data_IF_254273074123
#
_entry.id   IF_254273074123
#
_cell.length_a   1.000
_cell.length_b   1.000
_cell.length_c   1.000
_cell.angle_alpha   90.00
_cell.angle_beta   90.00
_cell.angle_gamma   90.00
#
_symmetry.space_group_name_H-M   'P 1'
#
loop_
_entity.id
_entity.type
_entity.pdbx_description
1 polymer ?
#
# COMPACT_ATOMS: atom_id res chain seq x y z
N UNK A 1 8.66 33.75 -22.25
CA UNK A 1 9.55 32.94 -22.58
C UNK A 1 9.51 31.47 -21.87
N UNK A 2 8.34 30.79 -22.46
CA UNK A 2 7.44 29.93 -21.60
C UNK A 2 8.87 28.16 -21.74
N UNK A 3 9.23 28.52 -19.80
CA UNK A 3 9.60 26.97 -19.65
C UNK A 3 8.91 25.69 -19.76
N UNK A 4 8.89 25.24 -20.81
CA UNK A 4 8.25 24.16 -21.40
C UNK A 4 8.47 22.82 -20.04
N UNK A 5 7.47 22.06 -19.52
CA UNK A 5 7.60 21.59 -18.47
C UNK A 5 7.83 20.09 -18.78
N UNK A 6 9.08 19.57 -19.44
CA UNK A 6 9.14 18.16 -20.40
C UNK A 6 10.08 17.50 -19.11
N UNK A 7 10.80 17.85 -18.64
CA UNK A 7 11.62 16.75 -17.52
C UNK A 7 11.22 16.18 -16.01
N UNK A 8 10.34 15.30 -16.61
CA UNK A 8 10.30 14.02 -15.47
C UNK A 8 9.54 12.77 -16.27
N UNK A 9 10.34 12.73 -17.29
CA UNK A 9 10.08 11.02 -17.51
C UNK A 9 11.14 10.73 -17.55
N UNK A 10 11.72 9.86 -16.56
CA UNK A 10 12.49 8.81 -16.29
C UNK A 10 11.83 7.92 -16.83
N UNK A 11 12.61 6.80 -17.97
CA UNK A 11 11.95 5.89 -18.46
C UNK A 11 10.95 5.07 -17.85
N UNK A 12 9.68 5.24 -17.75
CA UNK A 12 8.94 3.70 -17.61
C UNK A 12 8.36 3.11 -18.67
N UNK A 13 9.06 1.51 -18.58
CA UNK A 13 8.54 0.72 -19.35
C UNK A 13 7.12 1.05 -19.60
N UNK A 14 6.68 1.86 -20.65
CA UNK A 14 5.00 1.75 -20.58
C UNK A 14 4.43 0.53 -21.57
N UNK A 15 3.31 -0.03 -20.48
CA UNK A 15 3.18 -0.88 -20.75
C UNK A 15 1.28 -1.14 -21.81
N UNK A 16 1.06 0.05 -21.63
CA UNK A 16 -0.18 0.58 -22.25
C UNK A 16 -0.94 2.16 -21.83
N UNK A 17 -1.21 2.22 -22.77
CA UNK A 17 -1.90 4.18 -22.99
C UNK A 17 -3.24 4.05 -23.55
N UNK A 18 -3.65 5.12 -23.50
CA UNK A 18 -4.97 5.22 -23.60
C UNK A 18 -5.70 6.42 -23.33
N UNK A 19 -6.13 7.20 -24.73
CA UNK A 19 -6.95 8.80 -24.49
C UNK A 19 -8.56 8.31 -24.38
N UNK A 20 -8.95 9.21 -23.49
CA UNK A 20 -10.57 9.19 -23.11
C UNK A 20 -10.69 10.60 -23.12
N UNK A 21 -11.75 10.88 -24.51
CA UNK A 21 -12.62 12.08 -24.97
C UNK A 21 -13.52 12.40 -24.27
N UNK A 22 -14.06 13.22 -23.85
CA UNK A 22 -15.38 13.30 -22.91
C UNK A 22 -16.16 14.46 -24.35
N UNK A 23 -17.50 14.12 -24.54
CA UNK A 23 -18.13 15.13 -25.44
C UNK A 23 -18.12 16.35 -25.62
N UNK A 24 -17.10 16.90 -24.29
CA UNK A 24 -17.19 18.49 -24.24
C UNK A 24 -15.73 18.75 -24.87
N UNK A 25 -15.17 17.37 -25.58
CA UNK A 25 -13.64 18.11 -26.07
C UNK A 25 -12.59 18.22 -25.33
N UNK A 26 -12.86 17.58 -23.60
CA UNK A 26 -11.95 17.75 -23.02
C UNK A 26 -11.35 16.07 -23.17
N UNK A 27 -9.90 15.65 -23.00
CA UNK A 27 -9.23 14.72 -23.07
C UNK A 27 -8.73 14.53 -21.47
N UNK A 28 -8.70 13.08 -21.11
CA UNK A 28 -7.99 12.04 -20.11
C UNK A 28 -7.10 11.26 -20.49
N UNK A 29 -5.79 11.59 -20.21
CA UNK A 29 -4.59 10.51 -20.40
C UNK A 29 -4.78 9.51 -19.54
N UNK A 30 -4.98 7.84 -19.92
CA UNK A 30 -4.37 6.76 -18.85
C UNK A 30 -3.40 6.11 -19.59
N UNK A 31 -2.67 5.80 -18.33
CA UNK A 31 -1.45 5.16 -19.00
C UNK A 31 -1.12 4.27 -18.01
N UNK A 32 -0.51 3.42 -17.86
CA UNK A 32 -0.05 1.91 -17.17
C UNK A 32 1.48 1.38 -17.32
N UNK A 33 2.57 2.52 -16.62
CA UNK A 33 3.88 2.03 -16.35
C UNK A 33 4.46 1.37 -15.30
N UNK A 34 5.68 0.50 -15.48
CA UNK A 34 6.18 0.27 -14.71
C UNK A 34 7.69 0.68 -14.62
N UNK A 35 7.56 1.12 -13.31
CA UNK A 35 9.17 1.37 -12.87
C UNK A 35 9.73 0.88 -11.72
N UNK A 36 10.43 1.50 -10.68
CA UNK A 36 11.20 1.35 -9.71
C UNK A 36 10.56 0.89 -9.27
N UNK A 37 9.65 1.45 -8.48
CA UNK A 37 8.31 1.24 -7.59
C UNK A 37 7.23 0.33 -7.92
N UNK A 38 7.45 -0.23 -8.94
CA UNK A 38 6.39 -1.18 -9.30
C UNK A 38 5.23 -0.59 -10.28
N UNK A 39 3.79 -1.57 -10.31
CA UNK A 39 3.21 -1.16 -11.45
C UNK A 39 2.14 0.02 -11.13
N UNK A 40 2.47 1.08 -11.90
CA UNK A 40 1.94 2.37 -11.90
C UNK A 40 0.24 2.62 -12.80
N UNK A 41 -0.65 2.56 -12.27
CA UNK A 41 -1.85 3.41 -13.13
C UNK A 41 -1.87 4.68 -12.78
N UNK A 42 -2.55 5.96 -14.20
CA UNK A 42 -2.49 6.75 -13.64
C UNK A 42 -3.58 7.21 -14.78
N UNK A 43 -4.60 8.33 -14.11
CA UNK A 43 -5.75 8.83 -15.06
C UNK A 43 -5.54 10.84 -14.62
N UNK A 44 -4.73 11.50 -16.13
CA UNK A 44 -4.29 12.87 -15.80
C UNK A 44 -2.77 12.42 -14.71
N UNK A 45 -2.37 12.19 -14.80
CA UNK A 45 -0.82 12.12 -13.87
C UNK A 45 -1.72 11.65 -12.52
N UNK A 46 -2.47 11.73 -12.28
CA UNK A 46 -3.03 11.34 -10.90
C UNK A 46 -2.56 9.30 -11.00
N UNK A 47 -2.18 9.28 -9.60
CA UNK A 47 -1.99 7.18 -9.40
C UNK A 47 -3.30 7.19 -8.80
N UNK A 48 -3.88 6.02 -9.73
CA UNK A 48 -4.66 5.07 -8.97
C UNK A 48 -4.42 3.92 -8.04
N UNK A 49 -5.37 4.39 -7.29
CA UNK A 49 -5.45 3.25 -5.92
C UNK A 49 -5.95 1.81 -6.64
N UNK A 50 -5.26 0.66 -6.07
CA UNK A 50 -6.06 -0.65 -6.93
C UNK A 50 -6.85 -0.85 -6.44
N UNK A 51 -7.83 -1.10 -7.02
CA UNK A 51 -9.02 -1.32 -6.62
C UNK A 51 -9.76 -2.84 -5.90
N UNK A 52 -9.55 -3.89 -6.78
CA UNK A 52 -8.92 -4.99 -6.71
C UNK A 52 -7.80 -6.07 -7.13
N UNK A 53 -7.40 -6.84 -6.34
CA UNK A 53 -6.52 -7.52 -6.90
C UNK A 53 -6.92 -9.50 -6.51
N UNK A 54 -7.21 -9.79 -8.42
CA UNK A 54 -7.56 -11.07 -8.14
C UNK A 54 -6.36 -11.70 -8.67
N UNK A 55 -6.22 -13.20 -8.01
CA UNK A 55 -5.12 -14.26 -8.56
C UNK A 55 -4.75 -14.24 -9.43
N UNK A 56 -5.58 -13.62 -10.69
CA UNK A 56 -5.12 -13.39 -12.03
C UNK A 56 -4.53 -12.17 -12.54
N UNK A 57 -5.20 -10.99 -12.28
CA UNK A 57 -5.07 -9.58 -12.71
C UNK A 57 -5.53 -7.85 -11.34
N UNK A 58 -4.80 -7.36 -11.38
CA UNK A 58 -4.67 -6.23 -10.73
C UNK A 58 -5.76 -5.39 -11.23
N UNK A 59 -7.12 -4.91 -10.56
CA UNK A 59 -7.98 -3.66 -11.20
C UNK A 59 -7.91 -2.48 -10.79
N UNK A 60 -8.11 -1.39 -11.26
CA UNK A 60 -7.98 -0.14 -11.19
C UNK A 60 -9.37 0.58 -11.59
N UNK A 61 -9.95 1.20 -10.63
CA UNK A 61 -11.37 1.88 -11.21
C UNK A 61 -10.78 3.44 -11.05
N UNK A 62 -11.24 4.44 -12.30
CA UNK A 62 -11.71 5.78 -11.93
C UNK A 62 -12.80 6.12 -12.57
N UNK A 63 -13.22 7.61 -11.76
CA UNK A 63 -14.75 8.29 -12.45
C UNK A 63 -14.27 9.19 -13.20
N UNK A 64 -14.88 9.45 -14.44
CA UNK A 64 -14.29 10.40 -15.07
C UNK A 64 -15.94 10.79 -16.44
N UNK A 65 -16.32 12.18 -16.18
CA UNK A 65 -17.54 12.75 -16.67
C UNK A 65 -18.80 11.49 -16.59
N UNK A 66 -19.03 10.77 -15.07
CA UNK A 66 -19.63 10.05 -14.60
C UNK A 66 -20.05 9.12 -15.22
N UNK A 67 -18.96 8.99 -16.12
CA UNK A 67 -18.44 6.91 -16.78
C UNK A 67 -17.44 6.83 -15.71
N UNK A 68 -17.82 5.11 -15.28
CA UNK A 68 -16.81 4.19 -14.33
C UNK A 68 -15.43 3.93 -15.46
N UNK A 69 -14.43 4.25 -15.40
CA UNK A 69 -13.15 3.45 -15.98
C UNK A 69 -12.69 2.34 -15.08
N UNK A 70 -12.60 1.07 -15.86
CA UNK A 70 -11.71 -0.22 -15.32
C UNK A 70 -10.47 -0.51 -16.28
N UNK A 71 -9.38 -0.05 -15.53
CA UNK A 71 -8.34 -0.59 -15.99
C UNK A 71 -7.94 -2.32 -15.54
N UNK A 72 -7.81 -3.14 -15.91
CA UNK A 72 -7.24 -4.46 -15.94
C UNK A 72 -5.99 -4.62 -16.02
N UNK A 73 -5.37 -5.30 -15.30
CA UNK A 73 -3.88 -5.12 -15.50
C UNK A 73 -3.37 -6.88 -15.09
N UNK A 74 -2.90 -7.79 -15.63
CA UNK A 74 -3.03 -9.07 -15.99
C UNK A 74 -2.02 -9.26 -15.10
N UNK A 75 -1.75 -10.27 -13.98
CA UNK A 75 0.08 -10.60 -13.67
C UNK A 75 0.99 -11.16 -14.31
N UNK A 76 0.18 -12.07 -15.26
CA UNK A 76 1.25 -13.06 -16.52
C UNK A 76 1.26 -11.88 -16.94
N UNK A 77 2.85 -12.01 -17.33
CA UNK A 77 4.12 -11.32 -18.00
C UNK A 77 3.30 -10.50 -19.48
N UNK A 78 2.81 -12.34 -19.93
CA UNK A 78 3.02 -11.48 -21.51
C UNK A 78 0.98 -11.60 -21.78
N UNK A 79 0.08 -10.99 -20.83
CA UNK A 79 -0.76 -10.74 -20.91
C UNK A 79 -1.03 -8.72 -21.40
N UNK A 80 -1.46 -7.95 -22.19
CA UNK A 80 -1.39 -6.92 -22.01
C UNK A 80 -2.63 -6.49 -21.26
N UNK A 81 -2.68 -5.05 -20.85
CA UNK A 81 -3.60 -4.54 -19.81
C UNK A 81 -4.80 -3.44 -21.20
N UNK A 82 -6.02 -4.00 -20.02
CA UNK A 82 -7.27 -3.62 -20.82
C UNK A 82 -7.93 -2.42 -20.23
N UNK A 83 -8.77 -1.89 -20.81
CA UNK A 83 -9.02 -0.60 -20.60
C UNK A 83 -11.03 -1.09 -20.61
N UNK A 84 -11.94 -0.76 -20.04
CA UNK A 84 -13.13 -1.04 -20.11
C UNK A 84 -13.97 0.71 -19.63
N UNK A 85 -15.05 0.81 -20.28
CA UNK A 85 -15.49 1.71 -19.98
C UNK A 85 -17.30 1.54 -19.64
N UNK A 86 -17.48 1.94 -18.60
CA UNK A 86 -18.73 1.38 -17.89
C UNK A 86 -19.31 -0.06 -18.56
N UNK A 87 -18.07 -0.85 -17.84
CA UNK A 87 -18.20 -2.79 -18.02
C UNK A 87 -17.96 -2.68 -19.71
N UNK A 88 -17.97 -1.76 -20.90
CA UNK A 88 -17.43 -1.96 -22.17
C UNK A 88 -15.72 -1.95 -22.44
N UNK A 89 -15.66 -3.43 -23.17
CA UNK A 89 -14.05 -2.93 -23.09
C UNK A 89 -13.94 -1.88 -24.15
N UNK A 90 -12.65 -1.76 -24.19
CA UNK A 90 -12.29 -0.25 -24.95
C UNK A 90 -11.19 -1.02 -25.77
N UNK A 91 -11.45 -1.21 -27.60
CA UNK A 91 -10.69 -1.72 -28.48
C UNK A 91 -9.88 -0.31 -28.70
N UNK A 92 -8.90 -0.64 -29.11
CA UNK A 92 -7.36 0.61 -29.68
C UNK A 92 -6.94 1.31 -28.07
N UNK A 93 -6.96 1.95 -28.41
CA UNK A 93 -6.08 3.28 -28.12
C UNK A 93 -6.59 4.48 -27.54
N UNK A 94 -7.96 4.90 -27.98
CA UNK A 94 -8.35 6.05 -27.91
C UNK A 94 -10.00 6.10 -27.90
N UNK A 95 -10.61 6.75 -27.00
CA UNK A 95 -12.19 6.37 -26.56
C UNK A 95 -13.16 7.63 -26.75
N UNK A 96 -14.07 7.58 -26.82
CA UNK A 96 -15.14 8.90 -26.22
C UNK A 96 -15.94 8.31 -25.72
N UNK A 97 -15.77 8.70 -24.40
CA UNK A 97 -17.58 9.19 -23.57
C UNK A 97 -18.67 8.93 -24.09
N UNK A 98 -19.27 8.30 -24.52
CA UNK A 98 -20.37 8.52 -25.48
C UNK A 98 -21.73 8.40 -24.19
N UNK A 99 -22.82 9.89 -23.95
CA UNK A 99 -23.74 10.07 -22.89
C UNK A 99 -24.13 8.65 -22.54
N UNK A 100 -24.63 8.63 -21.44
CA UNK A 100 -25.21 6.67 -21.08
C UNK A 100 -26.51 7.07 -22.15
N UNK A 101 -26.64 6.19 -23.01
CA UNK A 101 -28.07 5.84 -23.77
C UNK A 101 -29.44 5.49 -23.05
N UNK A 102 -30.06 6.86 -22.78
CA UNK A 102 -31.52 6.59 -22.12
C UNK A 102 -32.03 5.50 -22.83
N UNK A 103 -32.10 4.05 -22.86
CA UNK A 103 -32.53 2.90 -23.72
C UNK A 103 -31.79 2.08 -23.95
N UNK A 104 -30.46 1.82 -24.18
CA UNK A 104 -29.65 0.81 -24.67
C UNK A 104 -29.87 -0.75 -24.00
N UNK A 105 -30.28 -1.56 -24.17
CA UNK A 105 -30.43 -2.60 -23.76
C UNK A 105 -29.31 -3.28 -23.32
N UNK A 106 -29.04 -3.26 -22.20
CA UNK A 106 -27.47 -3.09 -21.30
C UNK A 106 -26.77 -4.48 -21.39
N UNK A 107 -26.24 -4.24 -22.70
CA UNK A 107 -24.94 -5.77 -22.52
C UNK A 107 -24.30 -5.61 -20.98
N UNK A 108 -24.91 -6.50 -20.31
CA UNK A 108 -25.05 -6.17 -18.86
C UNK A 108 -23.20 -5.63 -18.63
N UNK A 109 -23.66 -4.33 -18.11
CA UNK A 109 -22.33 -3.78 -17.69
C UNK A 109 -21.68 -4.34 -16.06
N UNK A 110 -20.44 -4.47 -16.10
CA UNK A 110 -19.68 -5.28 -15.18
C UNK A 110 -20.07 -4.17 -14.22
N UNK A 111 -21.15 -3.45 -13.65
CA UNK A 111 -21.21 -2.99 -12.88
C UNK A 111 -20.50 -3.26 -11.23
N UNK A 112 -19.49 -2.78 -11.09
CA UNK A 112 -19.14 -3.07 -10.02
C UNK A 112 -19.99 -3.09 -8.53
N UNK A 113 -20.04 -5.17 -8.31
CA UNK A 113 -21.18 -5.43 -7.52
C UNK A 113 -21.04 -5.25 -6.28
N UNK A 114 -21.59 -4.90 -5.24
CA UNK A 114 -21.60 -5.44 -4.28
C UNK A 114 -20.33 -6.10 -3.34
N UNK A 115 -20.10 -7.31 -4.11
CA UNK A 115 -19.02 -8.36 -3.64
C UNK A 115 -17.71 -7.74 -3.96
N UNK A 116 -17.52 -6.51 -5.19
CA UNK A 116 -16.24 -5.86 -5.83
C UNK A 116 -16.54 -5.01 -4.56
N UNK A 117 -17.17 -3.88 -4.05
CA UNK A 117 -16.83 -2.90 -2.89
C UNK A 117 -16.50 -3.41 -1.73
N UNK A 118 -16.92 -4.68 -1.03
CA UNK A 118 -16.67 -5.40 0.05
C UNK A 118 -15.07 -6.10 -0.13
N UNK A 119 -14.80 -6.07 -1.35
CA UNK A 119 -13.39 -6.75 -1.35
C UNK A 119 -12.32 -5.75 -1.17
N UNK A 120 -12.63 -4.56 -1.69
CA UNK A 120 -11.94 -2.97 -1.86
C UNK A 120 -11.78 -2.72 -0.54
N UNK A 121 -13.30 -2.38 0.22
CA UNK A 121 -13.00 -2.42 1.37
C UNK A 121 -11.85 -2.68 2.37
N UNK A 122 -12.19 -4.41 2.25
CA UNK A 122 -11.38 -5.15 3.06
C UNK A 122 -9.65 -5.30 2.63
N UNK A 123 -9.15 -4.99 1.48
CA UNK A 123 -8.27 -4.55 0.64
C UNK A 123 -7.55 -3.19 1.22
N UNK A 124 -8.38 -2.00 1.50
CA UNK A 124 -8.17 -0.34 1.75
C UNK A 124 -7.05 -1.52 3.73
N UNK A 125 -8.56 -1.95 4.42
CA UNK A 125 -8.14 -1.90 6.04
C UNK A 125 -7.31 -2.61 5.70
N UNK A 126 -6.81 -3.90 4.90
CA UNK A 126 -5.48 -4.49 5.26
C UNK A 126 -4.94 -3.63 5.05
N UNK A 127 -4.52 -2.57 4.24
CA UNK A 127 -3.05 -1.77 3.64
C UNK A 127 -3.26 -0.85 4.22
N UNK A 128 -4.09 -0.24 5.09
CA UNK A 128 -3.89 0.66 5.73
C UNK A 128 -3.23 0.51 7.68
N UNK A 129 -3.77 -0.98 7.70
CA UNK A 129 -3.25 -1.50 8.93
C UNK A 129 -1.96 -1.69 8.64
N UNK A 130 -1.33 -2.35 7.51
CA UNK A 130 -0.01 -2.63 6.90
C UNK A 130 0.90 -1.59 7.18
N UNK A 131 0.03 -0.01 6.58
CA UNK A 131 1.35 1.24 7.06
C UNK A 131 1.63 1.62 8.15
N UNK A 132 1.10 0.84 9.50
CA UNK A 132 1.51 1.22 10.68
C UNK A 132 2.58 0.45 10.84
N UNK A 133 3.67 -0.99 10.06
CA UNK A 133 4.61 -1.47 9.90
C UNK A 133 5.61 -0.07 9.39
N UNK A 134 5.39 0.39 8.52
CA UNK A 134 6.29 1.61 8.10
C UNK A 134 6.43 2.67 9.13
N UNK A 135 5.32 3.34 9.63
CA UNK A 135 5.22 4.25 10.60
C UNK A 135 6.46 3.57 11.65
N UNK A 136 5.97 2.26 12.43
CA UNK A 136 6.87 1.87 13.33
C UNK A 136 8.36 1.78 13.31
N UNK A 137 8.81 1.29 11.64
CA UNK A 137 10.31 1.44 11.15
C UNK A 137 10.60 2.49 11.04
N UNK A 138 9.75 3.24 10.19
CA UNK A 138 10.02 4.52 9.80
C UNK A 138 10.68 5.37 10.95
N UNK A 139 9.48 5.39 11.90
CA UNK A 139 10.04 6.30 13.49
C UNK A 139 11.24 5.50 14.32
N UNK A 140 11.36 4.16 14.18
CA UNK A 140 12.44 3.68 14.91
C UNK A 140 13.53 4.38 13.88
N UNK A 141 13.63 4.07 12.65
CA UNK A 141 15.29 4.68 12.65
C UNK A 141 15.45 6.18 12.62
N UNK A 142 14.48 7.32 12.59
CA UNK A 142 14.30 8.30 12.92
C UNK A 142 14.55 8.56 14.06
N UNK A 143 14.27 7.37 15.46
CA UNK A 143 14.86 7.65 16.65
C UNK A 143 16.39 7.46 16.71
N UNK A 144 16.86 6.38 15.64
CA UNK A 144 18.40 5.80 16.25
C UNK A 144 19.22 6.94 15.47
N UNK A 145 18.88 8.11 14.70
CA UNK A 145 19.57 8.64 14.19
C UNK A 145 19.24 10.24 14.78
N UNK A 146 18.60 10.27 14.79
CA UNK A 146 18.20 11.37 16.32
C UNK A 146 19.40 11.32 17.31
N UNK A 147 19.36 10.25 18.02
CA UNK A 147 20.23 9.50 18.96
C UNK A 147 21.94 9.81 18.67
N UNK A 148 21.93 9.39 17.61
CA UNK A 148 23.17 9.29 17.12
C UNK A 148 23.71 11.24 16.71
N UNK A 149 22.52 12.13 16.70
CA UNK A 149 23.20 13.00 16.17
C UNK A 149 22.87 13.40 17.81
N UNK A 150 22.84 13.06 18.91
CA UNK A 150 22.73 13.65 20.51
C UNK A 150 21.37 14.37 20.74
N UNK A 151 20.42 14.20 20.31
CA UNK A 151 18.71 14.61 20.69
C UNK A 151 19.07 13.74 21.74
N UNK A 152 18.27 14.55 22.69
CA UNK A 152 17.62 13.91 24.02
C UNK A 152 15.86 13.64 23.38
N UNK A 153 15.68 14.08 22.36
CA UNK A 153 14.26 14.07 21.85
C UNK A 153 13.59 12.76 21.22
N UNK A 154 12.87 11.89 21.22
CA UNK A 154 12.52 10.80 20.31
C UNK A 154 10.99 10.71 20.22
N UNK A 155 10.87 9.97 18.98
CA UNK A 155 9.08 10.06 18.55
C UNK A 155 8.74 8.85 19.58
N UNK A 156 7.83 8.14 20.02
CA UNK A 156 6.89 7.50 20.86
C UNK A 156 6.38 6.40 19.98
N UNK A 157 6.46 6.69 18.63
CA UNK A 157 6.08 5.59 17.57
C UNK A 157 7.28 4.48 17.50
N UNK A 158 8.44 4.30 18.07
CA UNK A 158 9.36 3.53 17.85
C UNK A 158 9.16 2.14 18.24
N UNK A 159 10.54 1.43 17.87
CA UNK A 159 10.27 0.35 18.73
C UNK A 159 10.67 0.56 20.00
N UNK A 160 10.08 -0.48 21.42
CA UNK A 160 10.98 -0.25 22.29
C UNK A 160 12.07 -0.73 22.91
N UNK A 161 12.61 -1.95 22.28
CA UNK A 161 13.55 -3.04 22.06
C UNK A 161 14.71 -2.31 22.07
N UNK A 162 14.42 -0.79 21.18
CA UNK A 162 15.87 -0.08 21.10
C UNK A 162 16.57 0.18 21.80
N UNK A 163 15.74 0.94 23.42
CA UNK A 163 15.80 1.23 24.71
C UNK A 163 16.81 0.43 25.31
N UNK A 164 16.13 -0.47 25.59
CA UNK A 164 16.87 -1.78 25.62
C UNK A 164 18.51 -2.25 25.58
N UNK A 165 18.51 -2.22 24.40
CA UNK A 165 19.70 -2.34 23.66
C UNK A 165 20.30 -1.11 23.88
N UNK A 166 20.68 0.17 24.16
CA UNK A 166 20.90 1.23 24.11
C UNK A 166 21.25 1.41 26.47
N UNK A 167 20.49 0.90 26.82
CA UNK A 167 20.62 0.60 28.26
C UNK A 167 21.81 -0.31 28.36
N UNK A 168 21.45 -1.62 27.75
CA UNK A 168 22.32 -2.75 27.88
C UNK A 168 23.94 -2.40 27.53
N UNK A 169 23.40 -1.42 26.64
CA UNK A 169 24.93 -1.42 25.85
C UNK A 169 25.81 -0.07 26.16
N UNK A 170 24.92 0.72 27.20
CA UNK A 170 25.84 1.89 27.75
C UNK A 170 26.52 1.28 29.24
N UNK A 171 25.97 0.27 29.79
CA UNK A 171 26.56 -0.43 30.84
C UNK A 171 27.68 -1.36 30.47
N UNK A 172 27.96 -2.34 29.64
CA UNK A 172 28.76 -3.02 29.04
C UNK A 172 29.54 -2.09 28.27
N UNK A 173 29.87 -0.58 27.56
CA UNK A 173 30.97 -0.28 26.87
C UNK A 173 31.66 0.87 28.21
N UNK A 174 30.89 1.40 29.25
CA UNK A 174 31.37 2.46 30.39
C UNK A 174 31.27 3.61 29.53
N UNK A 175 31.00 3.64 28.54
CA UNK A 175 31.42 4.85 27.91
C UNK A 175 29.80 5.78 27.17
N UNK A 176 29.11 6.65 27.50
CA UNK A 176 28.24 7.09 27.00
C UNK A 176 27.58 7.47 25.44
N UNK A 177 29.18 6.89 24.79
CA UNK A 177 28.71 6.51 23.44
C UNK A 177 28.26 5.65 22.91
N UNK A 178 27.52 5.34 21.96
CA UNK A 178 26.23 4.38 21.15
C UNK A 178 27.48 3.91 20.39
N UNK A 179 27.40 2.20 21.13
CA UNK A 179 28.68 2.08 20.40
C UNK A 179 27.83 1.45 19.35
N UNK A 180 28.60 1.39 17.83
CA UNK A 180 28.22 1.56 16.72
C UNK A 180 27.59 0.14 15.93
N UNK A 181 27.98 -0.67 16.82
CA UNK A 181 26.99 -1.90 16.73
C UNK A 181 25.46 -2.27 16.83
N UNK A 182 25.06 -1.39 18.02
CA UNK A 182 23.71 -1.36 18.77
C UNK A 182 22.90 -0.20 17.46
N UNK A 183 23.46 0.74 16.73
CA UNK A 183 23.03 1.42 15.48
C UNK A 183 22.70 0.36 14.50
N UNK A 184 23.66 -0.35 14.12
CA UNK A 184 23.33 -1.36 13.53
C UNK A 184 21.88 -2.38 13.77
N UNK A 185 22.30 -2.67 14.62
CA UNK A 185 21.24 -4.07 14.96
C UNK A 185 19.77 -2.85 14.85
N UNK A 186 19.84 -1.82 15.36
CA UNK A 186 18.51 -1.02 15.28
C UNK A 186 18.52 -1.03 13.93
N UNK A 187 18.62 -0.18 12.77
CA UNK A 187 18.53 -0.26 11.80
C UNK A 187 18.15 -1.92 11.08
N UNK A 188 18.56 -2.78 11.22
CA UNK A 188 18.64 -3.61 10.94
C UNK A 188 17.02 -4.64 11.44
N UNK A 189 16.45 -4.01 12.37
CA UNK A 189 15.16 -4.39 12.96
C UNK A 189 14.12 -3.79 12.75
N UNK A 190 14.84 -2.50 12.25
CA UNK A 190 13.47 -1.27 11.96
C UNK A 190 13.41 -1.41 10.02
N UNK A 191 14.36 -2.05 9.67
CA UNK A 191 14.22 -2.21 8.33
C UNK A 191 13.89 -3.30 7.93
N UNK A 192 13.76 -4.35 8.86
CA UNK A 192 13.24 -5.82 8.89
C UNK A 192 11.39 -5.77 9.03
N UNK A 193 11.08 -4.81 10.23
CA UNK A 193 9.76 -4.28 9.71
C UNK A 193 9.13 -3.77 8.74
N UNK A 194 9.73 -3.03 7.91
CA UNK A 194 9.42 -1.96 6.56
C UNK A 194 9.45 -3.32 5.85
N UNK A 195 10.01 -4.63 5.88
CA UNK A 195 10.17 -5.41 5.25
C UNK A 195 8.45 -6.41 5.40
N UNK A 196 8.70 -6.63 6.73
CA UNK A 196 7.27 -7.45 6.75
C UNK A 196 5.83 -6.01 6.58
N UNK A 197 5.95 -5.02 6.70
CA UNK A 197 4.63 -4.30 6.34
C UNK A 197 5.04 -3.96 4.59
N UNK A 198 6.03 -4.59 3.78
CA UNK A 198 5.65 -5.04 2.52
C UNK A 198 5.11 -6.15 2.15
N UNK A 199 5.39 -7.31 2.99
CA UNK A 199 4.74 -8.38 2.94
C UNK A 199 3.12 -8.36 3.62
N UNK A 200 2.88 -7.87 4.33
CA UNK A 200 1.71 -7.49 5.00
C UNK A 200 0.87 -7.20 3.86
N UNK A 201 1.16 -5.76 3.37
CA UNK A 201 0.34 -5.38 2.15
C UNK A 201 0.22 -6.04 1.18
N UNK A 202 1.06 -6.90 0.56
CA UNK A 202 0.85 -8.24 -0.72
C UNK A 202 -0.01 -9.12 0.13
N UNK A 203 -0.11 -9.41 0.92
CA UNK A 203 -1.93 -10.59 1.60
C UNK A 203 -0.71 -11.69 2.08
N UNK A 204 1.18 -11.42 2.27
CA UNK A 204 1.41 -12.85 3.16
C UNK A 204 1.13 -12.54 4.52
N UNK A 205 0.03 -12.63 4.89
CA UNK A 205 -0.79 -13.05 6.39
C UNK A 205 -0.14 -13.65 7.12
N UNK A 206 0.87 -14.56 6.97
CA UNK A 206 1.85 -15.37 7.92
C UNK A 206 2.80 -14.05 8.23
N UNK A 207 3.94 -13.28 7.32
CA UNK A 207 4.54 -12.46 7.61
C UNK A 207 3.69 -11.25 8.50
N UNK A 208 2.48 -10.81 8.18
CA UNK A 208 1.82 -9.89 8.88
C UNK A 208 1.88 -10.45 10.71
N UNK A 209 0.78 -11.53 10.77
CA UNK A 209 1.07 -12.14 11.89
C UNK A 209 2.22 -12.00 12.58
N UNK A 210 3.01 -12.56 11.83
CA UNK A 210 4.69 -12.43 12.78
C UNK A 210 4.95 -11.28 13.34
N UNK A 211 4.80 -10.03 12.40
CA UNK A 211 5.61 -8.94 12.85
C UNK A 211 4.45 -8.26 13.91
N UNK A 212 3.18 -8.68 13.69
CA UNK A 212 1.99 -8.13 14.94
C UNK A 212 2.67 -8.78 16.40
N UNK A 213 3.17 -10.07 16.26
CA UNK A 213 3.53 -10.68 17.58
C UNK A 213 4.84 -10.08 18.00
N UNK A 214 5.09 -9.94 16.62
CA UNK A 214 6.92 -8.90 17.36
C UNK A 214 6.50 -7.70 17.81
N UNK A 215 5.56 -7.22 17.34
CA UNK A 215 5.41 -5.11 18.30
C UNK A 215 4.54 -5.94 19.34
N UNK A 216 3.59 -6.90 19.53
CA UNK A 216 3.07 -7.09 20.58
C UNK A 216 4.21 -7.36 21.51
N UNK A 217 5.17 -8.17 21.35
CA UNK A 217 6.27 -8.47 22.55
C UNK A 217 6.77 -7.44 22.94
N UNK A 218 7.17 -6.52 21.75
CA UNK A 218 7.97 -5.29 22.43
C UNK A 218 7.10 -4.74 22.97
N UNK A 219 5.89 -4.29 22.91
CA UNK A 219 4.91 -3.40 23.63
C UNK A 219 4.76 -4.06 24.87
N UNK A 220 5.16 -5.08 25.73
CA UNK A 220 5.46 -5.42 26.91
C UNK A 220 6.61 -4.91 27.52
N UNK A 221 7.31 -4.34 26.45
CA UNK A 221 8.66 -3.44 27.40
C UNK A 221 8.21 -2.43 28.07
N UNK A 222 7.12 -1.58 27.79
CA UNK A 222 6.95 -0.51 28.07
C UNK A 222 6.38 -0.63 29.44
N UNK A 223 5.55 -1.95 29.60
CA UNK A 223 4.62 -2.56 31.18
C UNK A 223 6.13 -2.65 31.73
N UNK A 224 6.84 -2.58 31.66
CA UNK A 224 7.82 -3.39 32.87
C UNK A 224 8.48 -1.85 33.48
N UNK A 225 8.56 -1.06 31.95
CA UNK A 225 9.36 0.33 32.58
C UNK A 225 7.83 0.95 32.86
N UNK A 226 7.30 0.76 33.17
CA UNK A 226 6.41 1.60 33.16
C UNK A 226 5.72 3.18 32.42
N UNK A 227 6.34 2.77 31.01
CA UNK A 227 5.78 3.92 30.22
C UNK A 227 4.33 3.74 29.64
N UNK A 228 3.43 5.00 30.08
CA UNK A 228 2.07 4.71 30.20
C UNK A 228 1.80 5.56 28.53
N UNK A 229 3.04 6.44 28.18
CA UNK A 229 2.14 7.07 27.06
C UNK A 229 2.92 5.47 25.82
N UNK A 230 3.76 5.38 25.49
CA UNK A 230 4.75 3.89 24.96
C UNK A 230 3.84 2.87 24.98
N UNK A 231 2.74 2.28 26.03
CA UNK A 231 1.88 1.47 26.31
C UNK A 231 0.75 1.73 25.27
N UNK A 232 0.15 3.40 25.58
CA UNK A 232 -0.58 3.88 25.02
C UNK A 232 -0.62 3.70 22.99
N UNK A 233 0.19 4.25 22.73
CA UNK A 233 0.45 4.33 20.90
C UNK A 233 0.51 2.79 21.18
N UNK A 234 1.71 1.74 21.41
CA UNK A 234 1.52 0.71 20.70
C UNK A 234 0.34 -0.41 21.30
N UNK A 235 -0.77 -0.16 21.90
CA UNK A 235 -1.99 -0.57 22.32
C UNK A 235 -2.78 -0.04 21.00
N UNK A 236 -2.56 1.15 20.71
CA UNK A 236 -3.55 1.77 19.60
C UNK A 236 -3.08 1.36 18.20
N UNK A 237 -2.03 1.50 17.77
CA UNK A 237 -0.63 0.55 16.66
C UNK A 237 -1.26 -1.02 16.12
N UNK A 238 -1.34 -1.46 17.84
CA UNK A 238 -1.30 -3.27 17.33
C UNK A 238 -3.13 -3.11 17.13
N UNK A 239 -4.05 -2.38 17.75
CA UNK A 239 -5.39 -2.50 17.53
C UNK A 239 -5.69 -2.49 15.62
N UNK A 240 -4.66 -1.25 15.49
CA UNK A 240 -4.61 -0.89 13.58
C UNK A 240 -4.03 -1.81 13.00
N UNK A 241 -3.37 -2.58 13.02
CA UNK A 241 -2.87 -3.86 12.77
C UNK A 241 -3.42 -4.44 12.78
N UNK A 242 -4.32 -5.19 13.90
CA UNK A 242 -5.11 -6.43 14.45
C UNK A 242 -6.24 -6.35 13.11
N UNK A 243 -7.09 -4.78 12.93
CA UNK A 243 -7.84 -4.60 12.22
C UNK A 243 -7.49 -5.25 10.95
N UNK A 244 -6.21 -4.84 10.48
CA UNK A 244 -5.88 -4.61 8.92
C UNK A 244 -5.35 -6.10 9.10
N UNK A 245 -5.14 -7.01 9.84
CA UNK A 245 -5.10 -8.62 9.54
C UNK A 245 -6.14 -9.09 9.71
N UNK A 246 -7.16 -8.94 10.13
CA UNK A 246 -8.60 -9.32 9.84
C UNK A 246 -9.04 -9.18 8.83
N UNK A 247 -9.20 -8.23 8.22
CA UNK A 247 -9.58 -7.85 6.90
C UNK A 247 -8.24 -8.18 5.76
N UNK A 248 -7.35 -8.80 5.69
CA UNK A 248 -6.55 -9.68 5.04
C UNK A 248 -7.07 -10.96 5.07
N UNK A 249 -7.50 -11.59 6.42
CA UNK A 249 -7.86 -12.96 6.69
C UNK A 249 -9.42 -13.02 5.58
N UNK A 250 -10.09 -11.82 5.98
CA UNK A 250 -11.77 -12.07 5.44
C UNK A 250 -11.08 -12.24 3.47
N UNK A 251 -10.62 -11.27 3.44
CA UNK A 251 -10.30 -10.73 2.12
C UNK A 251 -9.61 -12.62 1.39
N UNK A 252 -8.89 -12.60 2.02
CA UNK A 252 -8.76 -14.55 1.63
C UNK A 252 -9.47 -15.51 1.49
N UNK A 253 -10.59 -15.44 2.22
CA UNK A 253 -11.88 -16.60 2.13
C UNK A 253 -12.44 -16.05 1.20
N UNK A 254 -12.67 -14.57 0.36
CA UNK A 254 -13.23 -14.69 -0.62
C UNK A 254 -12.59 -14.69 -1.81
N UNK A 255 -11.81 -14.73 -1.84
CA UNK A 255 -10.71 -14.92 -3.34
C UNK A 255 -10.63 -16.67 -3.00
N UNK A 256 -10.41 -17.08 -2.17
CA UNK A 256 -10.45 -18.54 -1.86
C UNK A 256 -11.86 -19.43 -2.48
N UNK A 257 -13.03 -18.78 -2.44
CA UNK A 257 -14.51 -19.41 -2.74
C UNK A 257 -14.54 -18.78 -4.31
N UNK A 258 -13.73 -17.61 -4.68
CA UNK A 258 -14.24 -17.67 -6.13
C UNK A 258 -13.38 -18.41 -6.85
N UNK A 259 -12.15 -18.60 -6.15
CA UNK A 259 -11.14 -19.32 -6.96
C UNK A 259 -11.74 -21.56 -7.00
N UNK A 260 -12.45 -21.34 -5.75
CA UNK A 260 -13.32 -22.83 -6.08
C UNK A 260 -14.51 -22.78 -7.11
N UNK A 261 -14.84 -21.55 -7.21
CA UNK A 261 -16.15 -21.38 -7.95
C UNK A 261 -16.03 -21.58 -9.65
N UNK A 262 -14.66 -21.22 -9.56
CA UNK A 262 -13.75 -21.15 -10.97
C UNK A 262 -13.41 -22.47 -11.33
N UNK A 263 -13.61 -23.54 -10.91
CA UNK A 263 -12.78 -24.86 -11.09
C UNK A 263 -13.86 -26.01 -10.58
#
# INVERSE_FOLDING_TARGET
MYLDGEDDLRPMAHLAEWIVHETSGKRHQLAVGRGLFGLRVTVDRRILQRFDQTPDADRYVASVAGHVLTVTVPRASHDQPTLAVDGRVVLGSETTLTPPEAGATAATPTTLTGEDLARYQLLQRRNAGGTWFYWIGGASILNSLLYAAGSQWGLVVGLGFTYLIDGFATDLSGTVRTPIYAFVIDIVLAGSVLLIGRAARRGKLAWYAAGMAFYLLDGLLFIVVQDFLGIAVHGFALYRLWGGWRAGRALRRIENVALVAAT
#
